data_IF_138258783283
#
_entry.id   IF_138258783283
#
_cell.length_a   1.000
_cell.length_b   1.000
_cell.length_c   1.000
_cell.angle_alpha   90.00
_cell.angle_beta   90.00
_cell.angle_gamma   90.00
#
_symmetry.space_group_name_H-M   'P 1'
#
loop_
_entity.id
_entity.type
_entity.pdbx_description
1 polymer ?
#
# COMPACT_ATOMS: atom_id res chain seq x y z
N UNK A 1 -19.19 -6.28 -9.88
CA UNK A 1 -18.22 -4.79 -9.30
C UNK A 1 -17.65 -4.85 -8.05
N UNK A 2 -17.71 -5.77 -7.11
CA UNK A 2 -17.26 -6.51 -6.66
C UNK A 2 -15.38 -5.33 -6.13
N UNK A 3 -14.98 -6.39 -7.56
CA UNK A 3 -13.11 -6.20 -7.62
C UNK A 3 -12.71 -5.11 -7.89
N UNK A 4 -13.80 -4.47 -8.69
CA UNK A 4 -13.23 -2.80 -8.80
C UNK A 4 -13.29 -1.56 -7.73
N UNK A 5 -13.81 -2.18 -6.66
CA UNK A 5 -13.80 -1.81 -5.35
C UNK A 5 -12.95 -2.14 -4.39
N UNK A 6 -12.25 -3.32 -4.86
CA UNK A 6 -10.85 -3.58 -4.12
C UNK A 6 -10.29 -3.33 -4.54
N UNK A 7 -9.62 -3.04 -5.94
CA UNK A 7 -8.54 -2.14 -6.64
C UNK A 7 -8.71 -0.87 -6.18
N UNK A 8 -9.94 -0.22 -6.22
CA UNK A 8 -9.90 1.22 -5.33
C UNK A 8 -9.49 1.51 -4.29
N UNK A 9 -9.78 0.51 -3.29
CA UNK A 9 -9.28 0.03 -1.56
C UNK A 9 -7.82 0.30 -1.89
N UNK A 10 -7.14 -1.01 -2.41
CA UNK A 10 -6.15 -1.12 -2.41
C UNK A 10 -5.24 0.48 -2.98
N UNK A 11 -5.59 1.12 -3.94
CA UNK A 11 -4.93 1.99 -4.67
C UNK A 11 -4.89 3.46 -3.53
N UNK A 12 -6.17 3.84 -2.78
CA UNK A 12 -6.23 4.87 -1.72
C UNK A 12 -5.29 4.44 -0.38
N UNK A 13 -4.87 2.78 -0.36
CA UNK A 13 -3.78 2.17 0.99
C UNK A 13 -2.40 2.80 0.47
N UNK A 14 -2.13 2.36 -1.23
CA UNK A 14 -0.93 2.84 -1.59
C UNK A 14 -0.13 4.20 -1.20
N UNK A 15 -1.50 5.25 -1.02
CA UNK A 15 -1.45 6.74 -1.79
C UNK A 15 -0.78 7.11 -0.16
N UNK A 16 -1.76 6.43 0.83
CA UNK A 16 -1.82 6.55 2.55
C UNK A 16 -0.57 6.03 2.73
N UNK A 17 0.00 5.10 2.59
CA UNK A 17 1.37 4.40 2.66
C UNK A 17 2.73 5.16 2.84
N UNK A 18 2.39 5.71 1.77
CA UNK A 18 3.45 6.18 0.33
C UNK A 18 4.04 7.30 1.06
N UNK A 19 2.38 8.22 1.29
CA UNK A 19 2.81 9.22 2.08
C UNK A 19 3.00 9.40 3.50
N UNK A 20 2.61 8.62 4.35
CA UNK A 20 2.93 8.35 5.56
C UNK A 20 4.61 8.00 5.59
N UNK A 21 5.37 7.04 4.55
CA UNK A 21 6.63 6.45 4.66
C UNK A 21 7.57 7.69 4.45
N UNK A 22 7.25 8.58 3.11
CA UNK A 22 7.83 9.66 2.98
C UNK A 22 8.36 10.76 4.57
N UNK A 23 6.95 10.87 5.28
CA UNK A 23 6.58 11.68 6.54
C UNK A 23 7.70 11.16 7.07
N UNK A 24 7.77 9.61 7.62
CA UNK A 24 8.19 9.43 8.63
C UNK A 24 9.72 8.91 7.98
N UNK A 25 10.17 9.07 6.96
CA UNK A 25 11.92 8.76 6.07
C UNK A 25 12.43 10.29 6.48
N UNK A 26 11.57 11.45 6.36
CA UNK A 26 12.06 12.37 6.31
C UNK A 26 12.22 12.90 7.99
N UNK A 27 11.30 12.25 9.04
CA UNK A 27 11.88 12.75 10.18
C UNK A 27 12.95 11.60 10.65
N UNK A 28 13.61 10.76 10.10
CA UNK A 28 14.51 9.67 10.61
C UNK A 28 15.64 9.79 9.61
N UNK A 29 15.68 11.28 9.02
CA UNK A 29 16.84 11.74 8.67
C UNK A 29 17.50 10.78 7.46
N UNK A 30 17.22 10.43 7.11
CA UNK A 30 16.97 9.19 6.37
C UNK A 30 17.54 9.38 4.44
N UNK A 31 18.29 9.56 3.53
CA UNK A 31 18.49 10.58 2.37
C UNK A 31 17.09 10.08 1.68
N UNK A 32 16.65 11.17 0.85
CA UNK A 32 15.50 11.09 0.00
C UNK A 32 15.72 10.10 -1.01
N UNK A 33 16.97 9.69 -1.87
CA UNK A 33 17.18 9.33 -2.79
C UNK A 33 17.13 7.31 -2.67
N UNK A 34 17.63 6.67 -1.67
CA UNK A 34 17.74 5.52 -1.67
C UNK A 34 16.48 4.97 -0.22
N UNK A 35 16.06 5.69 0.15
CA UNK A 35 14.84 5.39 0.87
C UNK A 35 13.68 5.42 -0.18
N UNK A 36 13.80 6.10 -0.78
CA UNK A 36 11.84 6.50 -1.89
C UNK A 36 11.86 5.49 -2.69
N UNK A 37 12.64 4.66 -3.27
CA UNK A 37 12.64 3.12 -4.12
C UNK A 37 12.42 2.13 -3.18
N UNK A 38 12.82 2.00 -2.20
CA UNK A 38 12.53 0.83 -0.98
C UNK A 38 11.03 1.03 -0.82
N UNK A 39 10.92 2.55 0.03
CA UNK A 39 9.29 2.75 0.16
C UNK A 39 8.08 2.18 -1.12
N UNK A 40 8.23 3.03 -2.15
CA UNK A 40 7.66 2.78 -3.11
C UNK A 40 7.46 1.27 -3.32
N UNK A 41 8.53 0.76 -3.66
CA UNK A 41 8.30 -1.03 -3.56
C UNK A 41 7.53 -1.63 -2.46
N UNK A 42 8.10 -1.45 -1.28
CA UNK A 42 7.21 -2.09 -0.32
C UNK A 42 5.39 -1.37 0.29
N UNK A 43 5.40 -0.13 -0.22
CA UNK A 43 4.02 0.49 -0.49
C UNK A 43 3.38 -0.75 -1.69
N UNK A 44 3.92 -0.49 -2.79
CA UNK A 44 2.84 -1.56 -3.34
C UNK A 44 2.54 -2.99 -3.88
N UNK A 45 3.50 -3.41 -3.01
CA UNK A 45 3.49 -5.16 -2.35
C UNK A 45 2.27 -5.04 -1.20
N UNK A 46 2.72 -4.12 -0.02
CA UNK A 46 1.60 -3.71 0.64
C UNK A 46 0.09 -3.60 0.18
N UNK A 47 0.32 -2.88 -0.86
CA UNK A 47 -1.71 -2.77 -1.61
C UNK A 47 -1.47 -4.23 -2.53
N UNK A 48 -0.55 -4.85 -3.00
CA UNK A 48 -1.23 -6.33 -3.37
C UNK A 48 -1.74 -7.15 -2.21
N UNK A 49 -0.66 -6.99 -1.46
CA UNK A 49 -1.42 -8.28 -0.09
C UNK A 49 -2.98 -7.97 0.53
N UNK A 50 -2.74 -6.28 0.81
CA UNK A 50 -4.65 -6.15 0.88
C UNK A 50 -5.46 -6.18 -0.28
N UNK A 51 -5.34 -6.37 -1.48
CA UNK A 51 -6.43 -7.02 -2.27
C UNK A 51 -6.50 -8.13 -1.95
N UNK A 52 -5.50 -9.26 -1.97
CA UNK A 52 -5.35 -10.64 -2.29
C UNK A 52 -6.38 -10.92 -0.69
N UNK A 53 -5.99 -10.04 0.47
CA UNK A 53 -6.84 -10.53 1.44
C UNK A 53 -8.46 -10.14 1.65
N UNK A 54 -8.54 -8.64 1.29
CA UNK A 54 -10.32 -8.96 0.83
C UNK A 54 -10.73 -9.59 0.16
N UNK A 55 -10.37 -9.76 -1.14
CA UNK A 55 -10.79 -11.24 -2.03
C UNK A 55 -10.68 -12.50 -1.07
N UNK A 56 -9.89 -12.89 -0.38
CA UNK A 56 -9.62 -14.48 0.37
C UNK A 56 -11.08 -13.88 1.58
N UNK A 57 -11.37 -12.88 2.06
CA UNK A 57 -12.14 -12.58 2.67
C UNK A 57 -13.78 -12.38 2.31
N UNK A 58 -14.09 -12.14 1.29
CA UNK A 58 -14.92 -12.30 0.26
C UNK A 58 -15.38 -13.53 0.06
N UNK A 59 -14.64 -14.22 -0.26
CA UNK A 59 -14.59 -15.48 -0.51
C UNK A 59 -15.19 -16.46 0.20
N UNK A 60 -14.59 -16.39 2.00
CA UNK A 60 -14.60 -17.23 3.16
C UNK A 60 -16.12 -16.51 3.58
N UNK A 61 -16.76 -15.44 3.27
CA UNK A 61 -17.92 -15.13 4.06
C UNK A 61 -18.92 -15.29 2.60
N UNK A 62 -18.51 -16.29 1.36
CA UNK A 62 -19.81 -16.18 1.09
C UNK A 62 -20.03 -18.05 0.82
#
# INVERSE_FOLDING_TARGET
MKFIAYVIIGFIIFIIVNFLSINIGSIIGVGSYESGIVVSAISFLCSIVVICTLVIIDAIKK
#
